data_IF_946049623682
#
_entry.id   IF_946049623682
#
_cell.length_a   1.000
_cell.length_b   1.000
_cell.length_c   1.000
_cell.angle_alpha   90.00
_cell.angle_beta   90.00
_cell.angle_gamma   90.00
#
_symmetry.space_group_name_H-M   'P 1'
#
loop_
_entity.id
_entity.type
_entity.pdbx_description
1 polymer ?
#
# COMPACT_ATOMS: atom_id res chain seq x y z
N UNK A 1 4.36 72.19 6.94
CA UNK A 1 5.35 71.80 5.52
C UNK A 1 5.30 70.34 6.09
N UNK A 2 5.25 69.64 4.58
CA UNK A 2 5.13 68.15 4.54
C UNK A 2 6.59 68.16 3.96
N UNK A 3 7.87 66.85 4.16
CA UNK A 3 8.50 66.12 2.87
C UNK A 3 9.02 65.03 4.12
N UNK A 4 9.02 63.82 4.24
CA UNK A 4 9.76 62.83 3.31
C UNK A 4 9.24 61.68 3.35
N UNK A 5 9.37 61.39 1.95
CA UNK A 5 9.68 60.09 1.05
C UNK A 5 9.72 58.65 1.88
N UNK A 6 8.04 58.15 1.24
CA UNK A 6 8.70 57.06 1.22
C UNK A 6 9.53 56.13 0.59
N UNK A 7 9.91 54.67 1.70
CA UNK A 7 10.51 53.61 1.50
C UNK A 7 9.53 52.45 0.88
N UNK A 8 9.88 52.15 -0.44
CA UNK A 8 9.54 50.84 -0.59
C UNK A 8 10.85 49.12 -0.11
N UNK A 9 10.52 48.08 -0.28
CA UNK A 9 11.10 47.02 -0.01
C UNK A 9 10.60 46.62 1.60
N UNK A 10 9.26 45.79 2.01
CA UNK A 10 8.69 44.67 1.15
C UNK A 10 10.10 44.07 0.93
N UNK A 11 10.49 43.36 1.76
CA UNK A 11 11.44 42.42 2.04
C UNK A 11 10.22 40.61 1.78
N UNK A 12 9.92 40.11 1.00
CA UNK A 12 9.31 38.53 0.95
C UNK A 12 10.32 37.90 0.96
N UNK A 13 9.90 36.93 2.67
CA UNK A 13 11.19 36.22 2.24
C UNK A 13 10.03 34.94 2.33
N UNK A 14 9.82 33.99 1.61
CA UNK A 14 8.87 32.47 1.28
C UNK A 14 9.30 31.73 2.08
N UNK A 15 8.42 30.74 3.24
CA UNK A 15 9.04 28.84 3.23
C UNK A 15 9.44 29.11 5.26
N UNK A 16 8.66 27.79 5.08
CA UNK A 16 8.97 27.11 6.41
C UNK A 16 8.64 27.56 7.63
N UNK A 17 7.27 27.39 7.61
CA UNK A 17 7.65 26.64 9.35
C UNK A 17 6.02 25.92 8.90
N UNK A 18 5.43 25.26 7.71
CA UNK A 18 3.90 24.24 7.62
C UNK A 18 4.62 22.62 8.30
N UNK A 19 4.88 23.38 9.95
CA UNK A 19 4.95 21.48 10.48
C UNK A 19 3.39 20.56 10.04
N UNK A 20 4.21 19.18 9.61
CA UNK A 20 3.67 18.03 9.01
C UNK A 20 2.81 18.18 10.61
N UNK A 21 1.40 17.87 10.83
CA UNK A 21 0.50 17.60 11.63
C UNK A 21 0.91 15.53 11.93
N UNK A 22 0.81 15.45 13.80
CA UNK A 22 1.18 14.07 13.75
C UNK A 22 0.01 13.17 13.50
N UNK A 23 -0.66 13.40 12.34
CA UNK A 23 -2.09 12.40 11.79
C UNK A 23 -1.38 11.25 11.49
N UNK A 24 -0.08 10.71 11.08
CA UNK A 24 0.20 9.47 10.93
C UNK A 24 0.17 8.45 11.61
N UNK A 25 0.72 8.01 12.43
CA UNK A 25 0.36 7.60 13.65
C UNK A 25 -0.59 6.70 14.38
N UNK A 26 -2.16 6.34 13.85
CA UNK A 26 -3.08 5.76 13.80
C UNK A 26 -3.31 4.78 12.87
N UNK A 27 -3.18 3.36 13.46
CA UNK A 27 -3.16 2.21 13.14
C UNK A 27 -2.24 0.70 11.93
N UNK A 28 -0.89 1.29 13.14
CA UNK A 28 0.03 -0.02 12.06
C UNK A 28 -0.18 -0.85 12.87
N UNK A 29 -0.76 -1.45 14.14
CA UNK A 29 -1.34 -2.76 14.26
C UNK A 29 -1.94 -3.48 13.44
N UNK A 30 -2.76 -3.14 12.27
CA UNK A 30 -3.85 -3.51 10.87
C UNK A 30 -2.49 -4.05 10.55
N UNK A 31 -1.68 -3.34 9.73
CA UNK A 31 -0.94 -3.32 8.69
C UNK A 31 -0.34 -4.98 8.54
N UNK A 32 -0.26 -5.34 9.06
CA UNK A 32 0.15 -6.95 8.92
C UNK A 32 -0.77 -8.07 8.64
N UNK A 33 -2.10 -7.91 8.97
CA UNK A 33 -3.16 -8.30 8.31
C UNK A 33 -3.69 -7.38 7.30
N UNK A 34 -3.50 -6.75 7.35
CA UNK A 34 -3.83 -5.76 5.77
C UNK A 34 -2.86 -6.53 4.44
N UNK A 35 -1.45 -6.92 5.21
CA UNK A 35 -0.84 -7.37 4.12
C UNK A 35 -1.24 -8.80 3.70
N UNK A 36 -1.41 -9.65 4.49
CA UNK A 36 -1.62 -10.91 4.38
C UNK A 36 -2.94 -11.49 3.41
N UNK A 37 -3.76 -9.96 4.09
CA UNK A 37 -5.29 -10.00 3.30
C UNK A 37 -5.02 -9.13 1.61
N UNK A 38 -4.43 -8.72 1.24
CA UNK A 38 -4.16 -8.20 0.19
C UNK A 38 -3.13 -8.97 -0.23
N UNK A 39 -2.67 -9.76 0.21
CA UNK A 39 -2.03 -11.21 -0.35
C UNK A 39 -2.64 -12.05 -1.05
N UNK A 40 -3.47 -12.20 0.17
CA UNK A 40 -4.06 -13.55 -0.34
C UNK A 40 -5.10 -13.03 -1.65
N UNK A 41 -5.77 -11.59 -1.58
CA UNK A 41 -6.72 -11.33 -2.65
C UNK A 41 -5.73 -11.84 -3.89
N UNK A 42 -4.56 -10.97 -3.81
CA UNK A 42 -3.97 -11.00 -5.57
C UNK A 42 -3.90 -12.53 -6.12
N UNK A 43 -3.74 -14.00 -4.89
CA UNK A 43 -3.63 -14.89 -5.30
C UNK A 43 -5.33 -15.59 -5.82
N UNK A 44 -6.14 -14.99 -5.34
CA UNK A 44 -7.53 -15.40 -4.78
C UNK A 44 -7.58 -15.05 -6.50
N UNK A 45 -7.30 -13.62 -6.92
CA UNK A 45 -7.18 -13.13 -8.45
C UNK A 45 -6.70 -13.32 -9.36
N UNK A 46 -5.66 -14.00 -8.86
CA UNK A 46 -4.97 -15.18 -10.14
C UNK A 46 -5.60 -16.33 -10.54
N UNK A 47 -6.20 -17.17 -9.17
CA UNK A 47 -6.66 -18.17 -9.08
C UNK A 47 -7.63 -18.27 -10.56
N UNK A 48 -8.52 -17.27 -9.76
CA UNK A 48 -9.71 -16.99 -10.64
C UNK A 48 -9.77 -16.93 -12.25
N UNK A 49 -8.39 -16.05 -12.61
CA UNK A 49 -7.71 -16.25 -14.12
C UNK A 49 -7.55 -17.56 -14.67
N UNK A 50 -6.68 -18.67 -13.90
CA UNK A 50 -6.38 -19.94 -14.02
C UNK A 50 -7.77 -20.90 -14.34
N UNK A 51 -7.88 -21.52 -15.54
CA UNK A 51 -8.86 -22.18 -15.98
C UNK A 51 -9.29 -23.52 -15.09
N UNK A 52 -7.53 -23.97 -14.68
CA UNK A 52 -7.88 -24.80 -13.28
C UNK A 52 -8.17 -24.66 -11.98
N UNK A 53 -8.24 -23.76 -11.63
CA UNK A 53 -8.21 -23.47 -10.45
C UNK A 53 -9.84 -21.99 -9.86
N UNK A 54 -10.52 -22.10 -11.28
CA UNK A 54 -11.27 -21.16 -11.22
C UNK A 54 -12.77 -21.68 -10.60
N UNK A 55 -13.18 -22.81 -10.17
CA UNK A 55 -14.29 -23.15 -9.76
C UNK A 55 -13.53 -24.10 -8.34
N UNK A 56 -12.30 -23.66 -7.71
CA UNK A 56 -11.75 -24.05 -6.24
C UNK A 56 -12.48 -23.02 -5.49
N UNK A 57 -13.15 -24.02 -4.24
CA UNK A 57 -13.65 -23.27 -3.24
C UNK A 57 -12.89 -22.49 -2.26
N UNK A 58 -13.79 -21.22 -1.77
CA UNK A 58 -12.89 -20.19 -1.32
C UNK A 58 -12.16 -21.12 0.02
N UNK A 59 -12.74 -22.04 0.86
CA UNK A 59 -12.14 -22.95 1.69
C UNK A 59 -11.46 -23.80 1.53
N UNK A 60 -11.00 -24.31 0.26
CA UNK A 60 -9.58 -25.27 -0.23
C UNK A 60 -8.68 -24.10 -0.26
N UNK A 61 -8.33 -23.09 -1.13
CA UNK A 61 -7.81 -22.01 -0.97
C UNK A 61 -7.49 -21.26 -0.28
N UNK A 62 -7.95 -21.18 1.11
CA UNK A 62 -7.71 -20.65 2.45
C UNK A 62 -6.61 -21.25 2.70
N UNK A 63 -7.41 -22.93 2.79
CA UNK A 63 -6.55 -24.06 3.11
C UNK A 63 -5.25 -24.56 2.94
N UNK A 64 -4.88 -24.08 1.31
CA UNK A 64 -3.94 -24.32 0.73
C UNK A 64 -3.07 -23.04 0.79
N UNK A 65 -3.38 -21.37 1.00
CA UNK A 65 -2.79 -20.61 1.32
C UNK A 65 -2.97 -19.94 2.69
N UNK A 66 -3.02 -20.58 3.62
CA UNK A 66 -2.39 -20.23 4.72
C UNK A 66 -1.39 -20.71 5.37
N UNK A 67 -1.02 -22.05 5.30
CA UNK A 67 0.32 -21.99 5.55
C UNK A 67 1.50 -21.37 5.20
N UNK A 68 1.56 -21.20 3.88
CA UNK A 68 2.51 -20.74 2.79
C UNK A 68 2.93 -19.06 3.29
N UNK A 69 1.45 -18.19 3.52
CA UNK A 69 1.51 -17.41 4.16
C UNK A 69 2.10 -17.30 5.94
N UNK A 70 1.69 -18.08 6.32
CA UNK A 70 1.87 -18.16 8.12
C UNK A 70 3.71 -18.45 8.02
N UNK A 71 4.07 -19.30 6.94
CA UNK A 71 5.44 -19.63 6.90
C UNK A 71 6.06 -18.94 6.28
N UNK A 72 5.57 -17.89 5.33
CA UNK A 72 6.38 -16.93 4.38
C UNK A 72 7.18 -17.55 3.34
N UNK A 73 6.90 -18.84 3.21
CA UNK A 73 7.30 -19.61 2.30
C UNK A 73 6.22 -19.42 0.94
N UNK A 74 6.59 -18.65 -0.07
CA UNK A 74 5.66 -18.23 -1.08
C UNK A 74 6.62 -17.63 -1.85
N UNK A 75 6.61 -17.90 -2.95
CA UNK A 75 7.02 -16.59 -4.30
C UNK A 75 5.74 -16.21 -5.22
N UNK A 76 5.50 -15.17 -5.30
CA UNK A 76 4.58 -14.57 -6.16
C UNK A 76 5.33 -13.61 -7.17
N UNK A 77 5.10 -14.48 -8.35
CA UNK A 77 5.63 -13.89 -9.52
C UNK A 77 4.53 -12.91 -10.31
N UNK A 78 5.57 -11.29 -10.49
CA UNK A 78 4.96 -9.97 -10.80
C UNK A 78 5.23 -10.24 -12.60
N UNK A 79 3.88 -9.58 -12.86
CA UNK A 79 5.04 -9.07 -14.29
C UNK A 79 4.06 -8.03 -14.68
N UNK A 80 4.76 -6.87 -14.85
CA UNK A 80 3.71 -5.60 -14.95
C UNK A 80 3.19 -5.26 -14.00
N UNK A 81 3.37 -5.42 -12.42
CA UNK A 81 2.93 -5.15 -11.47
C UNK A 81 1.72 -5.90 -11.42
N UNK A 82 1.21 -6.78 -12.35
CA UNK A 82 0.49 -8.05 -12.14
C UNK A 82 0.71 -9.55 -11.70
N UNK A 83 0.10 -10.07 -11.05
CA UNK A 83 0.41 -11.35 -10.35
C UNK A 83 -0.04 -12.53 -11.75
N UNK A 84 1.19 -13.10 -12.09
CA UNK A 84 0.97 -14.04 -12.99
C UNK A 84 1.05 -15.73 -12.51
N UNK A 85 1.83 -15.81 -11.07
CA UNK A 85 2.42 -17.38 -10.80
C UNK A 85 2.21 -17.44 -9.53
N UNK A 86 1.74 -18.35 -8.69
CA UNK A 86 2.10 -18.45 -7.35
C UNK A 86 2.44 -20.10 -6.84
N UNK A 87 3.77 -19.82 -6.01
CA UNK A 87 4.50 -21.06 -5.54
C UNK A 87 4.23 -20.94 -4.31
N UNK A 88 3.68 -21.97 -3.40
CA UNK A 88 4.02 -22.01 -2.12
C UNK A 88 4.90 -23.54 -1.52
#
# INVERSE_FOLDING_TARGET
MMTSHRSTDQVSGPGADRRPSPSCAENQGTAVASGNAALFGEIAWLMMRSPVHRHLFLADLEWLVAPPLTLKQFRLFRRDRVPVAFVS
#
